data_IF_370203742532
#
_entry.id   IF_370203742532
#
_cell.length_a   1.000
_cell.length_b   1.000
_cell.length_c   1.000
_cell.angle_alpha   90.00
_cell.angle_beta   90.00
_cell.angle_gamma   90.00
#
_symmetry.space_group_name_H-M   'P 1'
#
loop_
_entity.id
_entity.type
_entity.pdbx_description
1 polymer ?
#
# COMPACT_ATOMS: atom_id res chain seq x y z
N UNK A 1 -22.76 3.48 1.38
CA UNK A 1 -21.67 2.99 1.28
C UNK A 1 -20.78 4.04 1.96
N UNK A 2 -19.33 3.75 1.92
CA UNK A 2 -18.27 4.97 2.76
C UNK A 2 -16.72 4.75 1.83
N UNK A 3 -16.33 6.05 1.51
CA UNK A 3 -15.15 5.83 0.61
C UNK A 3 -14.11 6.53 1.70
N UNK A 4 -13.08 6.13 1.63
CA UNK A 4 -12.02 6.70 2.45
C UNK A 4 -10.81 7.20 1.25
N UNK A 5 -10.31 8.50 1.42
CA UNK A 5 -9.15 8.86 0.23
C UNK A 5 -7.71 9.16 1.53
N UNK A 6 -6.96 8.03 1.49
CA UNK A 6 -5.39 8.35 2.26
C UNK A 6 -4.53 8.92 1.26
N UNK A 7 -4.83 10.40 1.22
CA UNK A 7 -3.52 11.12 0.37
C UNK A 7 -2.42 11.92 0.81
N UNK A 8 -1.13 11.19 0.36
CA UNK A 8 -0.10 11.58 1.25
C UNK A 8 0.74 13.40 0.03
N UNK A 9 -0.32 13.53 -0.27
CA UNK A 9 0.14 14.93 -1.25
C UNK A 9 0.00 16.16 -0.46
N UNK A 10 0.38 17.64 -0.68
CA UNK A 10 -0.10 18.88 -0.36
C UNK A 10 -1.45 19.57 -0.24
N UNK A 11 -2.03 20.41 0.82
CA UNK A 11 -3.01 20.71 0.73
C UNK A 11 -3.31 21.28 -0.60
N UNK A 12 -5.02 21.04 -0.53
CA UNK A 12 -5.19 21.65 -2.27
C UNK A 12 -3.96 21.55 -3.13
N UNK A 13 -2.69 20.38 -3.17
CA UNK A 13 -2.01 20.21 -4.52
C UNK A 13 -3.02 19.13 -4.96
N UNK A 14 -2.10 18.88 -6.42
CA UNK A 14 -2.09 17.80 -7.05
C UNK A 14 -2.94 16.55 -6.77
N UNK A 15 -2.23 16.03 -6.22
CA UNK A 15 -3.20 14.37 -5.66
C UNK A 15 -4.26 14.70 -4.97
N UNK A 16 -4.30 16.13 -4.25
CA UNK A 16 -5.59 16.06 -3.59
C UNK A 16 -6.72 16.68 -4.29
N UNK A 17 -6.35 17.72 -5.39
CA UNK A 17 -7.20 17.85 -6.02
C UNK A 17 -7.88 16.79 -6.94
N UNK A 18 -7.19 15.60 -7.70
CA UNK A 18 -7.03 14.30 -7.98
C UNK A 18 -8.24 13.41 -7.24
N UNK A 19 -7.82 13.46 -6.16
CA UNK A 19 -8.44 12.73 -5.17
C UNK A 19 -10.35 13.53 -4.79
N UNK A 20 -10.04 14.63 -4.93
CA UNK A 20 -11.41 15.35 -4.81
C UNK A 20 -12.29 15.34 -6.47
N UNK A 21 -12.04 15.18 -7.24
CA UNK A 21 -12.21 15.18 -8.44
C UNK A 21 -12.64 13.66 -8.66
N UNK A 22 -11.88 12.12 -7.99
CA UNK A 22 -12.88 10.71 -8.10
C UNK A 22 -13.61 10.96 -7.48
N UNK A 23 -13.55 12.12 -5.84
CA UNK A 23 -14.99 11.96 -4.97
C UNK A 23 -16.05 12.43 -5.63
N UNK A 24 -15.99 13.29 -6.61
CA UNK A 24 -16.95 13.71 -6.97
C UNK A 24 -18.46 13.02 -7.84
N UNK A 25 -17.28 12.10 -8.71
CA UNK A 25 -17.69 11.67 -9.46
C UNK A 25 -18.31 10.27 -8.82
N UNK A 26 -17.84 9.99 -7.62
CA UNK A 26 -18.56 8.95 -6.51
C UNK A 26 -19.78 8.93 -6.76
N UNK A 27 -19.49 10.63 -5.54
CA UNK A 27 -20.83 11.38 -4.79
C UNK A 27 -22.11 11.32 -5.79
N UNK A 28 -21.37 11.96 -7.35
CA UNK A 28 -22.46 11.68 -7.96
C UNK A 28 -23.41 10.66 -8.80
N UNK A 29 -22.87 9.85 -8.56
CA UNK A 29 -23.17 8.27 -9.45
C UNK A 29 -23.87 6.99 -7.99
N UNK A 30 -23.41 7.08 -7.10
CA UNK A 30 -24.08 6.26 -6.20
C UNK A 30 -24.03 7.03 -4.54
N UNK A 31 -23.86 8.01 -4.61
CA UNK A 31 -24.25 8.82 -3.24
C UNK A 31 -23.41 8.32 -1.84
N UNK A 32 -22.02 7.71 -2.54
CA UNK A 32 -21.31 7.10 -1.43
C UNK A 32 -20.66 8.28 -0.42
N UNK A 33 -20.56 8.29 0.71
CA UNK A 33 -19.91 9.49 1.87
C UNK A 33 -18.58 9.50 1.31
N UNK A 34 -17.47 10.50 1.06
CA UNK A 34 -16.31 10.41 0.34
C UNK A 34 -15.74 11.17 2.00
N UNK A 35 -14.36 10.84 2.41
CA UNK A 35 -13.54 11.34 3.49
C UNK A 35 -11.99 10.84 2.77
N UNK A 36 -12.02 12.33 3.22
CA UNK A 36 -10.17 12.66 3.06
C UNK A 36 -9.36 12.58 4.18
N UNK A 37 -8.47 11.91 4.18
CA UNK A 37 -7.04 11.65 5.32
C UNK A 37 -5.94 12.30 4.86
N UNK A 38 -5.91 14.04 4.91
CA UNK A 38 -4.36 14.30 4.51
C UNK A 38 -2.82 13.85 5.29
N UNK A 39 -2.17 12.99 5.34
CA UNK A 39 -1.29 12.37 5.94
C UNK A 39 0.17 13.52 5.92
N UNK A 40 -0.37 14.45 5.38
CA UNK A 40 0.65 15.72 5.58
C UNK A 40 0.04 16.22 6.88
N UNK A 41 -0.77 16.41 7.27
CA UNK A 41 -1.37 16.96 8.39
C UNK A 41 -1.72 16.06 9.37
N UNK A 42 -1.30 14.69 9.44
CA UNK A 42 -1.19 13.83 10.69
C UNK A 42 -0.28 13.46 11.28
N UNK A 43 -0.25 13.61 12.37
CA UNK A 43 0.74 13.19 13.66
C UNK A 43 0.73 11.75 13.58
N UNK A 44 1.33 11.25 13.41
CA UNK A 44 1.60 9.44 12.83
C UNK A 44 3.44 9.33 13.59
N UNK A 45 3.14 8.71 14.34
CA UNK A 45 5.14 8.35 15.35
C UNK A 45 5.58 7.25 14.14
N UNK A 46 6.76 7.73 14.03
CA UNK A 46 7.75 6.63 13.92
C UNK A 46 7.30 5.52 13.99
N UNK A 47 7.95 3.91 13.88
CA UNK A 47 7.57 2.68 14.03
C UNK A 47 9.18 3.07 14.81
N UNK A 48 9.19 2.26 15.86
CA UNK A 48 10.90 2.71 16.54
C UNK A 48 10.97 1.21 16.54
N UNK A 49 10.42 -0.09 15.76
CA UNK A 49 10.75 -1.69 15.82
C UNK A 49 10.92 -1.78 16.96
N UNK A 50 10.08 -1.38 18.17
CA UNK A 50 10.21 -2.29 19.21
C UNK A 50 9.62 -3.81 18.98
N UNK A 51 8.73 -4.08 18.46
CA UNK A 51 8.40 -5.26 18.26
C UNK A 51 7.39 -6.02 19.28
N UNK A 52 6.81 -5.02 20.02
CA UNK A 52 5.84 -5.03 20.97
C UNK A 52 4.60 -5.47 20.48
N UNK A 53 4.06 -4.94 19.47
CA UNK A 53 2.79 -5.60 18.81
C UNK A 53 2.84 -6.85 18.13
N UNK A 54 4.06 -7.13 17.41
CA UNK A 54 4.28 -8.51 16.71
C UNK A 54 4.09 -9.94 18.02
N UNK A 55 5.04 -9.27 18.88
CA UNK A 55 5.16 -10.42 20.31
C UNK A 55 3.80 -10.50 20.70
N UNK A 56 2.66 -9.47 21.05
CA UNK A 56 1.58 -9.69 21.33
C UNK A 56 0.45 -10.50 20.26
N UNK A 57 0.98 -9.87 19.40
CA UNK A 57 -0.11 -10.89 18.25
C UNK A 57 0.19 -12.29 18.05
N UNK A 58 1.52 -12.87 18.45
CA UNK A 58 1.91 -14.14 18.37
C UNK A 58 1.37 -15.07 19.80
N UNK A 59 0.94 -14.09 20.52
CA UNK A 59 0.34 -15.05 21.99
C UNK A 59 -0.97 -14.68 21.93
N UNK A 60 -1.46 -14.50 20.83
CA UNK A 60 -3.23 -14.19 20.30
C UNK A 60 -3.70 -12.89 21.12
N UNK A 61 -2.74 -11.90 21.36
CA UNK A 61 -3.75 -10.66 21.59
C UNK A 61 -3.36 -10.06 20.69
N UNK A 62 -4.75 -9.77 20.00
CA UNK A 62 -5.23 -9.31 19.00
C UNK A 62 -5.33 -7.85 19.37
N UNK A 63 -5.87 -7.42 20.15
CA UNK A 63 -6.44 -6.38 20.98
C UNK A 63 -5.07 -5.04 21.47
N UNK A 64 -3.70 -5.63 21.34
CA UNK A 64 -3.04 -4.81 21.64
C UNK A 64 -2.23 -4.50 20.13
N UNK A 65 -2.35 -2.56 20.12
CA UNK A 65 -1.95 -2.81 18.60
C UNK A 65 -0.50 -1.60 18.65
N UNK A 66 -0.18 -0.87 19.84
CA UNK A 66 1.06 -0.01 19.56
C UNK A 66 1.32 0.30 20.85
N UNK A 67 2.73 1.00 21.33
CA UNK A 67 2.84 1.41 22.48
C UNK A 67 2.70 2.66 22.49
N UNK A 68 2.72 3.44 21.23
CA UNK A 68 2.12 4.62 20.92
C UNK A 68 0.45 4.21 21.49
N UNK A 69 -0.13 4.97 22.35
CA UNK A 69 -1.58 5.17 22.63
C UNK A 69 -2.32 5.65 21.66
N UNK A 70 -3.96 5.69 21.98
CA UNK A 70 -4.65 6.30 20.90
C UNK A 70 -4.71 7.79 21.87
N UNK A 71 -5.20 8.92 21.04
CA UNK A 71 -4.70 10.57 21.66
C UNK A 71 -3.34 10.87 21.47
N UNK A 72 -2.02 9.89 21.16
CA UNK A 72 -0.92 10.34 21.29
C UNK A 72 -0.76 10.26 19.57
N UNK A 73 -1.16 9.23 18.69
CA UNK A 73 -0.80 9.07 17.27
C UNK A 73 -2.47 8.95 16.58
N UNK A 74 -2.18 9.71 15.50
CA UNK A 74 -3.41 9.79 14.85
C UNK A 74 -3.73 8.61 14.19
N UNK A 75 -2.38 7.33 14.12
CA UNK A 75 -2.91 5.95 13.52
C UNK A 75 -4.30 5.37 13.53
N UNK A 76 -4.48 5.54 15.13
CA UNK A 76 -5.95 5.01 15.73
C UNK A 76 -6.85 5.16 15.02
N UNK A 77 -7.20 6.94 14.79
CA UNK A 77 -8.60 7.52 14.07
C UNK A 77 -8.07 7.12 12.82
N UNK A 78 -7.37 7.22 11.89
CA UNK A 78 -7.24 6.44 10.47
C UNK A 78 -7.53 5.48 10.50
N UNK A 79 -6.84 4.15 11.50
CA UNK A 79 -7.49 2.86 11.67
C UNK A 79 -8.81 2.80 11.49
N UNK A 80 -9.35 3.61 12.63
CA UNK A 80 -10.75 3.26 13.01
C UNK A 80 -11.99 3.40 11.17
N UNK A 81 -11.22 4.78 11.18
CA UNK A 81 -11.62 4.97 9.73
C UNK A 81 -11.57 4.10 8.39
N UNK A 82 -10.16 3.20 8.23
CA UNK A 82 -9.82 2.16 7.21
C UNK A 82 -11.15 1.32 7.65
N UNK A 83 -11.46 0.56 9.01
CA UNK A 83 -12.15 -0.34 9.13
C UNK A 83 -13.84 -0.19 9.17
N UNK A 84 -14.13 1.38 9.11
CA UNK A 84 -15.12 1.62 8.29
C UNK A 84 -15.54 1.62 6.90
N UNK A 85 -15.10 1.72 6.25
CA UNK A 85 -14.78 2.48 4.57
C UNK A 85 -15.35 1.25 3.84
N UNK A 86 -15.84 1.13 3.19
CA UNK A 86 -16.19 0.10 1.99
C UNK A 86 -14.90 0.08 0.62
N UNK A 87 -14.68 1.36 0.15
CA UNK A 87 -13.38 1.66 -0.82
C UNK A 87 -12.79 2.45 0.04
N UNK A 88 -11.38 1.98 -0.46
CA UNK A 88 -10.17 3.03 -0.11
C UNK A 88 -9.36 3.18 -1.12
N UNK A 89 -9.40 4.50 -1.63
CA UNK A 89 -8.36 4.75 -2.04
C UNK A 89 -6.92 5.89 -1.42
N UNK A 90 -6.03 5.42 -2.32
CA UNK A 90 -4.20 5.69 -1.59
C UNK A 90 -3.57 5.94 -2.48
N UNK A 91 -3.47 7.38 -2.13
CA UNK A 91 -2.55 8.53 -3.48
C UNK A 91 -1.36 8.73 -2.36
N UNK A 92 -0.21 9.27 -3.52
CA UNK A 92 0.80 10.01 -2.75
C UNK A 92 2.08 10.73 -4.67
N UNK A 93 2.07 11.87 -4.15
CA UNK A 93 3.33 12.29 -5.18
C UNK A 93 4.24 11.67 -4.80
N UNK A 94 5.08 11.29 -6.13
CA UNK A 94 6.57 10.61 -5.82
C UNK A 94 7.52 12.35 -6.25
N UNK A 95 8.51 11.39 -4.78
CA UNK A 95 9.66 11.98 -4.73
C UNK A 95 11.03 10.95 -4.34
N UNK A 96 11.74 11.15 -5.15
CA UNK A 96 12.90 10.24 -5.64
C UNK A 96 12.48 9.28 -6.02
N UNK A 97 11.84 8.72 -6.95
CA UNK A 97 10.92 7.62 -7.40
C UNK A 97 10.06 6.76 -6.42
N UNK A 98 9.71 7.15 -5.21
CA UNK A 98 9.39 6.26 -3.86
C UNK A 98 7.97 7.53 -3.64
N UNK A 99 6.92 7.27 -3.61
CA UNK A 99 6.02 8.19 -2.16
C UNK A 99 6.51 8.93 -0.73
N UNK A 100 5.52 9.84 -0.53
CA UNK A 100 6.53 10.61 0.34
C UNK A 100 6.49 9.98 1.63
N UNK A 101 7.45 10.40 2.17
CA UNK A 101 7.74 9.91 4.08
C UNK A 101 6.47 9.52 4.97
N UNK A 102 5.31 10.82 4.66
CA UNK A 102 4.18 10.72 5.54
C UNK A 102 3.48 9.24 5.45
N UNK A 103 3.38 8.65 3.75
CA UNK A 103 2.68 7.51 3.40
C UNK A 103 3.74 6.08 3.81
N UNK A 104 5.22 6.22 3.69
CA UNK A 104 5.98 4.93 4.66
C UNK A 104 6.00 5.01 5.84
N UNK A 105 5.73 6.20 6.65
CA UNK A 105 5.37 6.61 8.26
C UNK A 105 4.33 5.67 8.19
N UNK A 106 3.47 6.19 7.38
CA UNK A 106 2.00 4.87 8.08
C UNK A 106 1.57 3.92 7.74
N UNK A 107 2.45 3.23 6.69
CA UNK A 107 2.24 1.84 6.26
C UNK A 107 3.13 1.06 6.75
N UNK A 108 4.18 1.36 7.75
CA UNK A 108 4.96 0.94 8.91
C UNK A 108 4.49 0.95 9.94
N UNK A 109 3.02 2.06 10.15
CA UNK A 109 2.45 1.38 11.78
C UNK A 109 1.18 0.29 11.22
N UNK A 110 1.18 -0.54 9.90
CA UNK A 110 -0.16 -1.18 9.83
C UNK A 110 -0.05 -2.60 10.68
N UNK A 111 0.87 -3.18 10.93
CA UNK A 111 1.11 -4.09 12.21
C UNK A 111 0.33 -3.50 13.03
N UNK A 112 0.69 -2.23 13.54
CA UNK A 112 -0.71 -1.74 14.62
C UNK A 112 -1.83 -1.66 14.61
N UNK A 113 -2.99 -2.72 13.47
CA UNK A 113 -3.97 -2.22 13.52
C UNK A 113 -4.92 -3.57 14.03
N UNK A 114 -3.63 -4.48 14.65
CA UNK A 114 -4.57 -5.61 15.30
C UNK A 114 -4.84 -6.87 14.37
N UNK A 115 -6.19 -7.01 14.71
CA UNK A 115 -6.90 -7.94 13.82
C UNK A 115 -7.43 -7.66 12.09
N UNK A 116 -7.19 -6.42 11.75
CA UNK A 116 -7.66 -5.45 10.49
C UNK A 116 -7.51 -6.40 9.40
N UNK A 117 -6.30 -7.07 9.17
CA UNK A 117 -6.16 -8.68 8.55
C UNK A 117 -7.70 -9.42 8.27
N UNK A 118 -8.53 -9.97 9.10
CA UNK A 118 -9.42 -10.36 9.58
C UNK A 118 -10.37 -9.80 9.06
N UNK A 119 -10.24 -8.35 9.48
CA UNK A 119 -11.87 -7.58 8.88
C UNK A 119 -11.61 -7.71 7.58
N UNK A 120 -10.61 -7.19 6.83
CA UNK A 120 -10.80 -6.94 5.14
C UNK A 120 -11.05 -8.19 4.41
N UNK A 121 -10.95 -9.53 5.03
CA UNK A 121 -10.83 -10.96 4.54
C UNK A 121 -12.05 -10.50 3.68
N UNK A 122 -13.07 -10.45 5.19
CA UNK A 122 -14.16 -10.55 5.51
C UNK A 122 -15.15 -9.31 4.64
N UNK A 123 -14.81 -8.58 4.46
CA UNK A 123 -15.33 -7.58 4.37
C UNK A 123 -15.52 -6.73 2.58
N UNK A 124 -14.91 -7.33 1.75
CA UNK A 124 -14.33 -7.82 0.22
C UNK A 124 -14.28 -5.94 0.17
N UNK A 125 -13.31 -5.34 0.83
CA UNK A 125 -13.33 -3.64 0.60
C UNK A 125 -12.75 -3.65 -1.18
N UNK A 126 -13.12 -2.26 -1.42
CA UNK A 126 -12.51 -2.08 -3.06
C UNK A 126 -11.53 -0.94 -2.81
N UNK A 127 -10.14 -1.52 -3.45
CA UNK A 127 -9.26 -0.60 -3.12
C UNK A 127 -8.97 -0.18 -5.00
N UNK A 128 -8.19 1.63 -4.65
CA UNK A 128 -8.10 1.60 -5.73
C UNK A 128 -6.57 2.89 -5.32
N UNK A 129 -5.67 3.11 -6.21
CA UNK A 129 -4.67 4.06 -5.79
C UNK A 129 -4.50 4.47 -7.40
N UNK A 130 -3.65 5.71 -7.28
CA UNK A 130 -3.26 6.11 -7.84
C UNK A 130 -1.83 7.59 -7.36
N UNK A 131 -0.94 7.91 -8.34
CA UNK A 131 0.09 9.23 -8.31
C UNK A 131 0.29 9.76 -9.13
N UNK A 132 1.20 10.97 -8.85
CA UNK A 132 1.54 11.68 -9.44
C UNK A 132 3.18 12.47 -9.59
N UNK A 133 3.71 12.36 -10.53
CA UNK A 133 5.35 12.60 -10.88
C UNK A 133 5.02 14.38 -11.16
N UNK A 134 6.64 15.53 -10.84
CA UNK A 134 6.99 16.18 -11.36
C UNK A 134 7.63 16.48 -12.31
N UNK A 135 7.90 14.98 -12.37
CA UNK A 135 8.81 14.24 -13.89
C UNK A 135 8.29 12.94 -13.80
N UNK A 136 9.22 12.28 -15.13
CA UNK A 136 8.94 10.66 -15.40
C UNK A 136 9.76 9.93 -14.06
N UNK A 137 10.65 10.68 -13.10
CA UNK A 137 11.18 9.65 -11.99
C UNK A 137 10.51 9.34 -11.25
N UNK A 138 9.21 8.15 -11.66
CA UNK A 138 8.38 7.45 -11.03
C UNK A 138 7.97 6.62 -10.39
N UNK A 139 8.66 5.23 -10.88
CA UNK A 139 8.84 4.22 -11.64
C UNK A 139 8.23 3.41 -10.29
N UNK A 140 8.34 3.40 -8.74
CA UNK A 140 8.14 2.98 -7.52
C UNK A 140 6.85 3.41 -7.42
N UNK A 141 6.47 4.60 -7.11
CA UNK A 141 5.58 5.35 -6.40
C UNK A 141 4.03 4.57 -6.64
N UNK A 142 3.78 4.47 -8.07
CA UNK A 142 2.29 4.05 -8.22
C UNK A 142 2.12 2.71 -7.52
N UNK A 143 3.46 1.72 -7.69
CA UNK A 143 3.54 0.48 -7.13
C UNK A 143 3.21 -0.04 -5.54
N UNK A 144 3.78 1.29 -5.23
CA UNK A 144 3.82 1.58 -3.52
C UNK A 144 2.32 1.79 -2.74
N UNK A 145 1.87 2.64 -4.21
CA UNK A 145 0.24 2.97 -3.63
C UNK A 145 -0.56 1.87 -3.71
N UNK A 146 -0.20 1.27 -5.14
CA UNK A 146 -1.40 0.01 -4.99
C UNK A 146 -0.96 -1.30 -4.14
N UNK A 147 0.25 -1.45 -3.56
CA UNK A 147 0.78 -2.35 -2.45
C UNK A 147 0.08 -1.96 -1.21
N UNK A 148 0.21 -0.81 -1.04
CA UNK A 148 -1.03 -0.17 0.04
C UNK A 148 -2.51 -0.31 0.18
N UNK A 149 -2.69 -0.17 -1.03
CA UNK A 149 -4.51 -0.55 -1.14
C UNK A 149 -4.61 -1.72 -1.31
N UNK A 150 -3.82 -2.50 -1.63
CA UNK A 150 -4.25 -3.67 -1.02
C UNK A 150 -4.24 -4.27 -0.02
N UNK A 151 -3.05 -3.83 0.82
CA UNK A 151 -2.75 -3.92 2.31
C UNK A 151 -3.84 -3.42 3.11
N UNK A 152 -4.94 -2.42 2.75
CA UNK A 152 -5.68 -2.07 3.57
C UNK A 152 -6.73 -2.61 2.84
N UNK A 153 -7.21 -3.51 2.05
CA UNK A 153 -8.11 -4.10 1.44
C UNK A 153 -8.21 -5.20 1.16
N UNK A 154 -7.32 -5.88 2.16
CA UNK A 154 -7.10 -7.67 2.12
C UNK A 154 -6.62 -8.09 0.83
N UNK A 155 -6.81 -7.92 -0.39
CA UNK A 155 -6.39 -8.98 -1.47
C UNK A 155 -6.15 -7.87 -2.80
N UNK A 156 -5.51 -8.47 -3.57
CA UNK A 156 -5.46 -7.92 -5.12
C UNK A 156 -6.68 -7.66 -5.66
N UNK A 157 -7.26 -9.04 -5.69
CA UNK A 157 -8.75 -8.53 -6.23
C UNK A 157 -9.47 -7.37 -5.92
N UNK A 158 -9.33 -6.66 -4.86
CA UNK A 158 -10.33 -5.75 -4.18
C UNK A 158 -9.35 -4.57 -5.55
N UNK A 159 -8.46 -4.40 -5.54
CA UNK A 159 -7.88 -3.38 -6.35
C UNK A 159 -8.86 -3.17 -8.16
N UNK A 160 -9.75 -2.24 -8.21
CA UNK A 160 -10.38 -2.11 -9.30
C UNK A 160 -9.90 -0.83 -10.13
N UNK A 161 -9.59 0.12 -10.08
CA UNK A 161 -7.93 1.23 -10.95
C UNK A 161 -7.31 1.62 -10.03
N UNK A 162 -6.12 1.43 -10.84
CA UNK A 162 -5.07 2.45 -10.53
C UNK A 162 -4.17 3.26 -12.17
N UNK A 163 -3.58 4.12 -11.63
CA UNK A 163 -3.11 5.50 -12.54
C UNK A 163 -2.05 6.08 -11.89
N UNK A 164 -0.90 6.23 -12.89
CA UNK A 164 0.33 7.41 -12.52
C UNK A 164 0.14 8.06 -13.63
N UNK A 165 0.78 9.59 -13.78
CA UNK A 165 0.86 10.33 -14.64
C UNK A 165 2.06 11.40 -13.94
N UNK A 166 2.69 12.21 -14.79
CA UNK A 166 4.02 12.57 -15.18
C UNK A 166 3.91 13.73 -15.28
N UNK A 167 4.96 14.71 -14.99
CA UNK A 167 5.01 16.17 -15.65
C UNK A 167 4.35 17.12 -15.48
N UNK A 168 3.52 16.92 -13.75
CA UNK A 168 2.69 18.26 -13.27
C UNK A 168 3.52 18.46 -11.95
N UNK A 169 4.43 19.28 -11.95
CA UNK A 169 5.54 19.90 -10.82
C UNK A 169 5.69 20.69 -9.95
N UNK A 170 4.15 22.08 -10.66
CA UNK A 170 3.81 23.10 -10.02
C UNK A 170 2.65 22.81 -9.16
N UNK A 171 2.40 23.57 -7.83
CA UNK A 171 1.27 22.68 -6.83
C UNK A 171 -0.11 23.49 -7.51
N UNK A 172 -1.15 22.73 -7.78
CA UNK A 172 -1.75 22.93 -7.92
C UNK A 172 -2.32 22.92 -9.98
N UNK A 173 -1.28 22.99 -10.48
CA UNK A 173 -0.96 23.07 -11.85
C UNK A 173 -2.12 21.63 -12.41
N UNK A 174 -2.19 20.53 -11.62
CA UNK A 174 -3.05 19.79 -12.37
C UNK A 174 -4.31 20.14 -12.96
N UNK A 175 -5.04 21.46 -12.62
CA UNK A 175 -6.27 21.95 -12.79
C UNK A 175 -6.15 22.50 -14.25
N UNK A 176 -4.97 22.39 -14.77
CA UNK A 176 -4.69 23.16 -16.57
C UNK A 176 -5.18 21.81 -17.18
N UNK A 177 -4.99 20.05 -16.58
CA UNK A 177 -4.39 19.24 -16.99
C UNK A 177 -5.62 18.49 -17.17
N UNK A 178 -6.63 19.08 -18.33
CA UNK A 178 -8.09 18.44 -18.72
C UNK A 178 -8.30 16.73 -19.18
N UNK A 179 -7.06 15.91 -19.47
CA UNK A 179 -7.30 14.76 -19.33
C UNK A 179 -7.07 13.83 -18.48
N UNK A 180 -6.14 14.83 -17.01
CA UNK A 180 -6.04 14.15 -16.23
C UNK A 180 -7.30 13.91 -15.16
N UNK A 181 -7.63 15.09 -15.40
CA UNK A 181 -9.10 15.90 -14.58
C UNK A 181 -10.20 14.51 -15.19
N UNK A 182 -10.14 14.08 -16.64
CA UNK A 182 -11.59 13.17 -17.39
C UNK A 182 -11.20 11.91 -16.52
N UNK A 183 -10.12 11.58 -16.61
CA UNK A 183 -8.97 10.23 -16.46
C UNK A 183 -9.43 10.25 -14.80
N UNK A 184 -9.65 10.47 -13.77
CA UNK A 184 -9.70 10.92 -12.80
C UNK A 184 -11.19 10.95 -12.08
N UNK A 185 -12.00 11.21 -13.28
CA UNK A 185 -13.61 11.84 -12.80
C UNK A 185 -14.12 10.12 -13.44
N UNK A 186 -13.53 9.17 -14.53
CA UNK A 186 -13.18 8.03 -14.65
C UNK A 186 -13.04 7.30 -13.80
N UNK A 187 -11.87 7.05 -13.22
CA UNK A 187 -11.43 6.59 -11.70
C UNK A 187 -12.51 6.29 -10.42
N UNK A 188 -13.09 7.49 -10.33
CA UNK A 188 -13.94 7.41 -9.46
C UNK A 188 -15.43 6.87 -10.03
N UNK A 189 -15.82 6.99 -10.87
CA UNK A 189 -16.84 6.31 -11.64
C UNK A 189 -16.39 5.19 -11.63
N UNK A 190 -15.14 4.52 -11.92
CA UNK A 190 -15.44 2.83 -12.00
C UNK A 190 -14.99 2.19 -10.36
N UNK A 191 -15.39 2.99 -9.67
CA UNK A 191 -14.98 2.30 -7.79
C UNK A 191 -16.18 2.76 -7.57
N UNK A 192 -17.14 3.85 -7.85
CA UNK A 192 -18.71 3.32 -7.79
C UNK A 192 -19.45 2.66 -8.21
N UNK A 193 -18.94 2.15 -9.73
CA UNK A 193 -19.31 0.28 -10.38
C UNK A 193 -19.26 -0.67 -9.46
N UNK A 194 -17.89 -0.61 -8.69
CA UNK A 194 -17.20 -1.54 -8.02
C UNK A 194 -17.89 -1.79 -6.94
N UNK A 195 -18.61 -0.44 -6.34
CA UNK A 195 -19.03 -0.48 -5.21
C UNK A 195 -20.51 -1.15 -5.05
N UNK A 196 -21.48 -0.82 -6.38
CA UNK A 196 -22.82 -1.24 -6.59
C UNK A 196 -22.68 -2.44 -7.04
N UNK A 197 -21.75 -3.26 -7.47
CA UNK A 197 -21.25 -4.31 -7.91
C UNK A 197 -21.76 -5.26 -6.51
N UNK A 198 -20.51 -4.75 -5.71
CA UNK A 198 -20.33 -5.64 -4.53
C UNK A 198 -21.97 -5.38 -3.53
N UNK A 199 -22.39 -4.16 -3.56
CA UNK A 199 -23.81 -4.43 -2.55
C UNK A 199 -24.87 -5.09 -3.65
N UNK A 200 -24.54 -5.54 -4.67
CA UNK A 200 -25.48 -6.68 -5.13
C UNK A 200 -24.96 -8.05 -4.90
N UNK A 201 -23.93 -8.15 -4.31
CA UNK A 201 -23.30 -9.60 -4.27
C UNK A 201 -22.17 -9.97 -4.97
N UNK A 202 -21.96 -9.13 -6.21
CA UNK A 202 -20.87 -9.51 -7.73
C UNK A 202 -19.31 -9.12 -7.45
N UNK A 203 -18.64 -9.65 -8.08
CA UNK A 203 -17.13 -9.20 -7.82
C UNK A 203 -16.91 -8.61 -8.73
N UNK A 204 -15.90 -7.40 -8.28
CA UNK A 204 -15.63 -6.35 -9.09
C UNK A 204 -14.27 -7.06 -10.12
N UNK A 205 -13.89 -6.52 -11.42
CA UNK A 205 -12.06 -6.58 -11.81
C UNK A 205 -11.73 -5.16 -11.85
N UNK A 206 -10.63 -5.77 -11.95
CA UNK A 206 -9.29 -4.63 -12.52
C UNK A 206 -9.62 -4.48 -14.07
N UNK A 207 -10.70 -2.70 -13.67
CA UNK A 207 -10.84 -2.07 -15.15
C UNK A 207 -9.59 -0.57 -15.44
N UNK A 208 -8.48 -0.30 -14.74
CA UNK A 208 -7.52 0.65 -14.92
C UNK A 208 -6.64 0.56 -15.96
N UNK A 209 -5.50 0.54 -15.50
CA UNK A 209 -4.30 0.57 -17.35
C UNK A 209 -4.48 -0.69 -17.64
N UNK A 210 -4.53 -1.44 -18.77
CA UNK A 210 -4.42 -2.17 -19.48
C UNK A 210 -2.87 -3.12 -19.75
N UNK A 211 -2.28 -4.16 -19.97
CA UNK A 211 -1.30 -4.95 -20.29
C UNK A 211 -0.65 -5.02 -18.90
N UNK A 212 -1.27 -4.98 -17.62
CA UNK A 212 -0.01 -5.14 -16.38
C UNK A 212 -0.69 -6.21 -16.21
N UNK A 213 -0.05 -7.26 -14.73
CA UNK A 213 0.05 -8.35 -14.42
C UNK A 213 -1.32 -8.40 -13.99
N UNK A 214 -1.83 -9.52 -14.36
CA UNK A 214 -3.51 -9.68 -13.10
C UNK A 214 -3.06 -10.02 -11.89
N UNK A 215 -2.42 -10.16 -10.80
CA UNK A 215 -1.92 -10.02 -9.52
C UNK A 215 -2.36 -8.77 -9.22
N UNK A 216 -0.93 -7.67 -9.52
CA UNK A 216 -0.60 -6.97 -7.90
C UNK A 216 -0.83 -5.28 -9.31
N UNK A 217 -1.54 -6.24 -10.83
CA UNK A 217 -1.79 -4.38 -11.74
C UNK A 217 -0.46 -3.48 -12.05
N UNK A 218 1.06 -4.37 -11.90
CA UNK A 218 2.15 -3.75 -12.21
C UNK A 218 2.62 -3.94 -13.29
N UNK A 219 3.62 -3.08 -13.95
CA UNK A 219 4.91 -3.52 -15.02
C UNK A 219 5.68 -3.61 -14.78
N UNK A 220 6.21 -3.36 -13.41
CA UNK A 220 7.88 -3.69 -13.19
C UNK A 220 8.13 -5.31 -12.88
N UNK A 221 9.08 -5.82 -13.96
CA UNK A 221 10.01 -6.81 -13.52
C UNK A 221 11.09 -7.03 -13.39
N UNK A 222 11.65 -8.01 -12.23
CA UNK A 222 12.74 -8.11 -11.92
C UNK A 222 13.16 -9.51 -11.87
N UNK A 223 14.34 -9.16 -13.15
CA UNK A 223 15.26 -10.32 -13.84
C UNK A 223 16.58 -11.21 -12.67
N UNK A 224 16.12 -13.06 -12.70
CA UNK A 224 16.65 -13.92 -12.11
C UNK A 224 17.24 -14.38 -12.46
N UNK A 225 18.57 -15.35 -12.23
CA UNK A 225 18.72 -16.41 -12.82
C UNK A 225 17.99 -17.98 -13.57
N UNK A 226 16.92 -17.52 -13.23
CA UNK A 226 16.06 -18.78 -12.98
C UNK A 226 14.55 -18.28 -13.68
N UNK A 227 14.56 -17.10 -13.96
CA UNK A 227 13.28 -16.32 -14.47
C UNK A 227 13.30 -15.21 -14.32
N UNK A 228 11.98 -14.44 -14.87
CA UNK A 228 11.51 -13.15 -14.42
C UNK A 228 10.15 -12.78 -13.63
N UNK A 229 10.51 -12.39 -12.68
CA UNK A 229 9.25 -12.03 -11.51
C UNK A 229 8.62 -10.96 -11.50
N UNK A 230 7.96 -10.57 -11.00
CA UNK A 230 7.14 -9.34 -10.35
C UNK A 230 7.95 -9.43 -8.55
N UNK A 231 8.45 -8.15 -8.61
CA UNK A 231 8.94 -7.83 -7.11
C UNK A 231 8.08 -7.24 -6.55
N UNK A 232 6.92 -7.11 -6.43
CA UNK A 232 6.02 -6.63 -5.81
C UNK A 232 5.55 -8.15 -5.04
N UNK A 233 4.56 -9.00 -6.07
CA UNK A 233 3.83 -10.52 -5.59
C UNK A 233 4.46 -11.42 -5.67
N UNK A 234 5.87 -11.40 -6.28
CA UNK A 234 6.69 -12.91 -6.64
C UNK A 234 6.28 -13.57 -7.73
N UNK A 235 5.04 -13.42 -8.16
CA UNK A 235 4.23 -14.42 -9.49
C UNK A 235 5.60 -14.24 -10.71
N UNK A 236 5.85 -15.12 -10.84
CA UNK A 236 6.81 -15.77 -11.90
C UNK A 236 6.09 -15.46 -13.65
N UNK A 237 7.21 -14.64 -14.29
CA UNK A 237 6.20 -14.55 -15.71
C UNK A 237 6.93 -15.14 -16.65
N UNK A 238 6.56 -15.71 -17.49
CA UNK A 238 6.99 -16.57 -18.78
C UNK A 238 7.70 -15.51 -19.69
N UNK A 239 8.06 -14.80 -20.32
CA UNK A 239 8.70 -14.10 -21.32
C UNK A 239 8.53 -14.60 -22.66
N UNK A 240 7.94 -14.14 -23.95
CA UNK A 240 8.26 -14.66 -25.51
C UNK A 240 7.89 -13.29 -26.29
N UNK A 241 8.76 -14.01 -27.27
CA UNK A 241 8.59 -12.91 -28.75
C UNK A 241 7.47 -13.34 -29.33
N UNK A 242 6.36 -13.12 -29.77
CA UNK A 242 5.54 -13.48 -31.09
C UNK A 242 5.43 -11.81 -31.94
N UNK A 243 6.24 -12.13 -33.04
CA UNK A 243 7.28 -11.31 -33.81
C UNK A 243 7.51 -10.35 -32.79
N UNK A 244 7.46 -8.56 -33.07
CA UNK A 244 8.26 -8.01 -32.68
C UNK A 244 7.68 -7.70 -31.07
N UNK A 245 6.58 -8.12 -30.95
CA UNK A 245 5.62 -7.45 -29.73
C UNK A 245 6.49 -8.77 -28.46
N UNK A 246 6.89 -8.22 -26.82
CA UNK A 246 7.15 -8.56 -25.91
C UNK A 246 5.76 -9.39 -25.28
N UNK A 247 5.52 -10.39 -24.79
CA UNK A 247 4.18 -11.40 -24.40
C UNK A 247 5.03 -11.63 -23.38
N UNK A 248 4.00 -11.53 -22.14
CA UNK A 248 4.17 -11.95 -20.79
C UNK A 248 3.00 -12.67 -20.46
N UNK A 249 3.39 -13.96 -20.20
CA UNK A 249 2.51 -14.74 -20.06
C UNK A 249 2.60 -15.34 -18.01
N UNK A 250 1.78 -14.85 -17.59
CA UNK A 250 1.58 -15.30 -15.89
C UNK A 250 0.19 -16.52 -15.71
N UNK A 251 1.01 -17.78 -15.09
CA UNK A 251 0.05 -19.49 -15.16
C UNK A 251 -0.99 -19.01 -13.99
N UNK A 252 -1.79 -19.71 -14.17
CA UNK A 252 -2.55 -20.01 -13.27
C UNK A 252 -1.57 -20.40 -11.72
N UNK A 253 -0.66 -21.62 -12.38
CA UNK A 253 -0.12 -21.90 -10.91
C UNK A 253 0.78 -20.67 -10.09
N UNK A 254 1.63 -20.22 -10.95
CA UNK A 254 2.13 -19.36 -10.58
C UNK A 254 1.40 -17.77 -9.94
N UNK A 255 0.53 -17.50 -10.21
CA UNK A 255 -0.61 -17.07 -9.51
C UNK A 255 -1.07 -17.33 -8.16
N UNK A 256 -1.46 -18.51 -8.82
CA UNK A 256 -1.76 -19.20 -6.77
C UNK A 256 -0.64 -19.27 -5.52
N UNK A 257 0.47 -18.92 -6.42
CA UNK A 257 1.74 -18.70 -5.37
C UNK A 257 2.05 -17.32 -4.90
N UNK A 258 1.03 -16.70 -5.13
CA UNK A 258 2.01 -15.16 -4.99
C UNK A 258 1.78 -14.52 -3.71
N UNK A 259 2.40 -13.51 -3.56
CA UNK A 259 2.72 -13.31 -2.17
C UNK A 259 1.60 -12.85 -1.31
N UNK A 260 0.56 -12.47 -1.39
CA UNK A 260 -0.53 -12.46 -0.98
C UNK A 260 -1.82 -13.78 -1.06
N UNK A 261 -1.25 -14.27 -1.69
CA UNK A 261 -2.36 -15.24 -1.62
C UNK A 261 -2.22 -16.27 -0.22
N UNK A 262 -3.51 -16.98 0.04
CA UNK A 262 -3.22 -17.44 1.30
C UNK A 262 -2.18 -18.59 1.40
N UNK A 263 -1.48 -19.46 0.04
CA UNK A 263 -0.18 -19.87 0.25
C UNK A 263 0.97 -18.85 0.74
N UNK A 264 1.43 -17.43 0.08
CA UNK A 264 2.14 -17.00 0.22
C UNK A 264 2.19 -16.11 1.28
N UNK A 265 0.86 -15.87 2.40
CA UNK A 265 0.64 -15.33 3.81
C UNK A 265 1.10 -16.45 4.67
N UNK A 266 0.60 -18.46 4.27
CA UNK A 266 1.06 -19.05 4.92
C UNK A 266 2.54 -18.74 4.93
N UNK A 267 2.92 -19.39 3.82
CA UNK A 267 4.86 -19.29 3.90
C UNK A 267 5.17 -18.18 4.49
N UNK A 268 5.02 -16.95 4.40
CA UNK A 268 5.58 -15.67 5.38
C UNK A 268 5.03 -15.68 6.64
N UNK A 269 4.09 -16.46 7.48
CA UNK A 269 3.66 -16.06 9.13
C UNK A 269 4.84 -17.47 9.91
N UNK A 270 4.80 -18.31 8.17
CA UNK A 270 5.39 -19.90 8.85
C UNK A 270 6.93 -19.52 8.80
N UNK A 271 7.37 -18.60 7.93
CA UNK A 271 8.72 -17.88 8.21
C UNK A 271 9.60 -17.10 9.08
N UNK A 272 8.45 -16.25 9.83
CA UNK A 272 8.48 -15.50 10.59
C UNK A 272 8.63 -16.31 11.98
N UNK A 273 7.61 -16.98 12.35
CA UNK A 273 7.63 -18.11 13.32
C UNK A 273 8.95 -18.79 13.77
N UNK A 274 9.16 -19.74 12.26
CA UNK A 274 10.60 -20.59 12.66
C UNK A 274 11.67 -19.12 13.27
N UNK A 275 11.80 -18.50 12.64
CA UNK A 275 12.68 -17.57 12.82
C UNK A 275 13.20 -17.17 13.85
N UNK A 276 11.69 -16.54 14.87
CA UNK A 276 11.94 -16.34 16.28
C UNK A 276 11.62 -17.51 16.81
N UNK A 277 11.28 -18.73 16.57
CA UNK A 277 11.74 -19.63 17.56
C UNK A 277 13.30 -20.18 17.36
N UNK A 278 13.67 -20.41 16.37
CA UNK A 278 15.17 -20.29 16.00
C UNK A 278 16.05 -19.49 17.48
N UNK A 279 15.36 -18.11 17.20
CA UNK A 279 15.88 -17.25 18.30
C UNK A 279 16.10 -17.58 19.62
N UNK A 280 14.95 -17.93 20.08
CA UNK A 280 14.69 -18.18 21.23
C UNK A 280 14.95 -19.20 21.59
N UNK A 281 15.23 -20.38 21.13
CA UNK A 281 16.11 -21.60 21.53
C UNK A 281 17.71 -21.17 21.74
N UNK A 282 18.56 -20.46 20.98
CA UNK A 282 19.29 -20.25 20.92
C UNK A 282 19.93 -18.35 21.31
N UNK A 283 19.29 -18.24 22.54
CA UNK A 283 19.22 -16.61 22.71
C UNK A 283 20.67 -16.48 23.82
N UNK A 284 21.04 -17.21 24.26
CA UNK A 284 22.13 -17.81 25.15
C UNK A 284 23.80 -17.48 24.14
N UNK A 285 23.58 -17.99 23.26
CA UNK A 285 23.96 -18.46 21.80
C UNK A 285 24.61 -16.64 20.77
N UNK A 286 23.10 -16.40 21.26
CA UNK A 286 23.09 -14.94 20.22
C UNK A 286 23.85 -14.06 21.01
N UNK A 287 23.81 -13.87 22.41
CA UNK A 287 24.38 -12.99 23.35
C UNK A 287 25.76 -13.02 23.42
N UNK A 288 26.34 -14.01 23.26
CA UNK A 288 27.55 -14.39 23.58
C UNK A 288 28.43 -13.74 22.01
N UNK A 289 27.52 -14.19 20.81
CA UNK A 289 27.88 -13.77 19.64
C UNK A 289 27.74 -12.35 19.08
N UNK A 290 26.74 -11.97 19.97
CA UNK A 290 26.84 -10.22 19.72
C UNK A 290 27.82 -9.50 20.55
N UNK A 291 28.82 -9.74 21.27
CA UNK A 291 29.84 -9.30 21.91
C UNK A 291 30.32 -8.51 21.17
N UNK A 292 31.00 -9.45 20.12
CA UNK A 292 32.13 -9.30 19.16
C UNK A 292 31.60 -7.82 18.49
N UNK A 293 30.63 -7.69 17.76
CA UNK A 293 29.71 -6.85 16.92
C UNK A 293 29.61 -5.60 17.64
N UNK A 294 29.06 -5.67 19.14
CA UNK A 294 28.79 -4.87 20.04
C UNK A 294 29.91 -4.12 20.37
N UNK A 295 31.22 -4.67 20.44
CA UNK A 295 32.87 -4.36 20.70
C UNK A 295 32.92 -3.48 19.41
N UNK A 296 32.82 -4.08 17.90
CA UNK A 296 33.00 -3.09 17.11
C UNK A 296 32.50 -1.88 16.75
N UNK A 297 32.07 -0.69 17.70
CA UNK A 297 31.33 0.20 17.41
C UNK A 297 32.07 1.32 16.43
N UNK A 298 31.14 1.90 15.20
CA UNK A 298 31.57 2.48 14.39
C UNK A 298 30.37 3.51 14.04
N UNK A 299 29.73 4.00 14.93
CA UNK A 299 28.42 4.96 15.07
C UNK A 299 29.00 5.76 14.89
N UNK A 300 28.82 7.07 14.20
CA UNK A 300 29.04 8.23 14.12
C UNK A 300 27.72 8.87 15.00
N UNK A 301 28.01 9.74 16.05
CA UNK A 301 27.78 10.99 17.12
C UNK A 301 27.66 11.84 16.25
N UNK A 302 26.13 11.80 15.37
CA UNK A 302 25.49 13.03 15.20
C UNK A 302 25.65 14.21 16.11
N UNK A 303 26.24 15.61 15.22
CA UNK A 303 25.83 16.46 16.19
C UNK A 303 24.14 16.96 16.97
N UNK A 304 24.45 17.71 17.77
CA UNK A 304 22.91 18.43 18.35
C UNK A 304 22.44 19.22 17.81
N UNK A 305 21.15 19.02 17.59
CA UNK A 305 20.27 19.88 16.78
C UNK A 305 20.17 21.47 16.95
N UNK A 306 20.31 22.36 16.34
CA UNK A 306 20.19 23.48 16.93
C UNK A 306 18.27 23.99 16.68
N UNK A 307 17.58 23.91 18.24
CA UNK A 307 16.37 24.03 18.00
C UNK A 307 15.84 25.28 17.09
N UNK A 308 15.22 25.88 15.76
CA UNK A 308 15.39 26.36 15.63
C UNK A 308 13.61 27.31 15.85
#
# INVERSE_FOLDING_TARGET
MKVLGICSGRKNGNTEIMMKEAFKAIEEKCGAECRLVRLQEAEIRKCEGCESCMVNHLKGNWDFRCIHKTGSDHYYFIEQLMREADAIIVSSPAYNLLPTGPMITFLNKLHASGDYRDVVHKNNKIGAAFSLGGTDWTNFTLNFCKMTAMELCGSYEALVDAVHFDFVPSVGAVVLEDDILARMRKFGENIADALVMKEKGEKPVYVGTPGVCPDCHGNMLEIRGDGVYCPQCLTKAKLSLIGDELSVEFTEEEMAKNRWSKWGQDLHDNNIRKGHMKAAQNKEKIAEKRKEYAAYDRAVVLPELIKE
#
